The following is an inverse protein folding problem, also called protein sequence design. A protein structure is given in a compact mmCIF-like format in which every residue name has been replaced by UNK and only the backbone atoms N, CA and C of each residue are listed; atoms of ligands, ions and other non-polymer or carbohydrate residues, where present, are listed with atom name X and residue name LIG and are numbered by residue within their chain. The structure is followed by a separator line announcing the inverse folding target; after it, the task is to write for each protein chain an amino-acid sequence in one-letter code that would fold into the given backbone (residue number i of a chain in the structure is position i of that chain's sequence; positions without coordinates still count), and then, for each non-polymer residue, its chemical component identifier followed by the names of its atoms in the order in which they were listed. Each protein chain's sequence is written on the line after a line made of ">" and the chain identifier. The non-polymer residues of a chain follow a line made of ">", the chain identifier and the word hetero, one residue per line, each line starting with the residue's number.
data_IF_682040629122
#
_entry.id   IF_682040629122
#
_cell.length_a   1.000
_cell.length_b   1.000
_cell.length_c   1.000
_cell.angle_alpha   90.00
_cell.angle_beta   90.00
_cell.angle_gamma   90.00
#
_symmetry.space_group_name_H-M   'P 1'
#
loop_
_entity.id
_entity.type
_entity.pdbx_description
1 polymer ?
#
# COMPACT_ATOMS: atom_id res chain seq x y z
N UNK A 1 -9.79 -21.60 34.24
CA UNK A 1 -8.96 -20.44 33.29
C UNK A 1 -9.39 -20.45 31.80
N UNK A 2 -9.98 -20.32 31.03
CA UNK A 2 -10.11 -20.26 29.71
C UNK A 2 -9.61 -18.75 29.70
N UNK A 3 -8.03 -18.19 29.03
CA UNK A 3 -7.43 -17.39 28.01
C UNK A 3 -7.63 -17.57 26.46
N UNK A 4 -7.89 -19.25 26.31
CA UNK A 4 -7.67 -19.84 24.83
C UNK A 4 -8.85 -19.25 24.20
N UNK A 5 -9.89 -18.81 24.42
CA UNK A 5 -10.98 -18.62 23.94
C UNK A 5 -10.95 -17.03 23.86
N UNK A 6 -10.05 -15.85 23.83
CA UNK A 6 -10.07 -14.87 23.41
C UNK A 6 -8.78 -14.76 22.38
N UNK A 7 -7.83 -15.58 22.30
CA UNK A 7 -6.77 -15.50 21.64
C UNK A 7 -6.98 -15.81 19.70
N UNK A 8 -8.29 -16.32 20.24
CA UNK A 8 -9.07 -17.18 18.81
C UNK A 8 -10.02 -16.42 18.33
N UNK A 9 -10.54 -15.62 18.88
CA UNK A 9 -11.23 -14.52 18.49
C UNK A 9 -10.29 -13.20 17.82
N UNK A 10 -9.38 -13.25 18.58
CA UNK A 10 -8.38 -11.82 18.22
C UNK A 10 -7.71 -12.38 16.69
N UNK A 11 -7.35 -13.08 16.91
CA UNK A 11 -6.31 -13.86 15.70
C UNK A 11 -7.71 -13.74 14.29
N UNK A 12 -8.64 -13.97 14.69
CA UNK A 12 -10.25 -13.77 13.08
C UNK A 12 -10.28 -12.09 12.99
N UNK A 13 -9.87 -11.32 13.64
CA UNK A 13 -9.74 -9.81 14.11
C UNK A 13 -9.82 -9.19 12.98
N UNK A 14 -10.58 -8.42 12.22
CA UNK A 14 -10.07 -7.66 10.91
C UNK A 14 -8.84 -6.66 11.35
N UNK A 15 -7.61 -6.66 10.23
CA UNK A 15 -6.99 -5.58 11.03
C UNK A 15 -7.10 -4.25 10.24
N UNK A 16 -7.04 -4.77 8.56
CA UNK A 16 -7.64 -4.02 7.35
C UNK A 16 -8.53 -4.24 6.56
N UNK A 17 -9.63 -3.00 6.40
CA UNK A 17 -10.46 -3.26 5.88
C UNK A 17 -10.45 -2.84 4.36
N UNK A 18 -11.16 -3.96 3.21
CA UNK A 18 -10.65 -3.45 2.26
C UNK A 18 -10.86 -2.04 1.66
N UNK A 19 -11.79 -0.91 1.75
CA UNK A 19 -11.67 0.30 1.67
C UNK A 19 -10.64 1.52 2.25
N UNK A 20 -9.89 0.91 3.24
CA UNK A 20 -8.90 1.60 4.14
C UNK A 20 -7.55 1.58 3.40
N UNK A 21 -7.72 1.65 2.22
CA UNK A 21 -6.29 1.91 1.75
C UNK A 21 -6.24 2.57 -0.09
N UNK A 22 -5.80 3.71 -0.43
CA UNK A 22 -6.00 4.50 -0.64
C UNK A 22 -4.59 5.75 -1.67
N UNK A 23 -4.60 5.92 -2.79
CA UNK A 23 -3.77 7.35 -3.07
C UNK A 23 -4.32 8.73 -2.77
N UNK A 24 -3.53 9.45 -2.13
CA UNK A 24 -3.88 10.87 -2.37
C UNK A 24 -2.67 11.60 -3.02
N UNK A 25 -2.57 12.63 -3.42
CA UNK A 25 -1.47 13.72 -3.79
C UNK A 25 -0.72 14.02 -2.25
N UNK A 26 0.38 13.89 -2.38
CA UNK A 26 1.31 14.27 -0.87
C UNK A 26 1.57 15.56 0.00
N UNK A 27 0.59 16.46 -0.97
CA UNK A 27 0.39 17.91 -0.21
C UNK A 27 -0.79 18.06 0.12
N UNK A 28 -1.98 17.44 0.03
CA UNK A 28 -3.34 17.03 0.66
C UNK A 28 -2.80 16.62 1.92
N UNK A 29 -2.36 17.62 2.81
CA UNK A 29 -2.24 17.83 4.20
C UNK A 29 -3.50 16.85 5.23
N UNK A 30 -4.01 17.35 4.58
CA UNK A 30 -5.25 17.70 5.84
C UNK A 30 -6.60 16.83 5.51
N UNK A 31 -7.19 16.29 4.45
CA UNK A 31 -8.50 15.85 3.59
C UNK A 31 -8.17 14.65 3.32
N UNK A 32 -6.69 14.13 2.71
CA UNK A 32 -6.31 13.04 2.78
C UNK A 32 -7.05 12.41 1.26
N UNK A 33 -7.42 13.41 0.62
CA UNK A 33 -8.61 12.96 -0.21
C UNK A 33 -7.94 12.16 -1.69
N UNK A 34 -8.71 11.33 -1.39
CA UNK A 34 -8.67 10.08 -2.67
C UNK A 34 -8.84 10.47 -4.04
N UNK A 35 -7.27 9.91 -4.35
CA UNK A 35 -7.64 11.03 -6.27
C UNK A 35 -8.00 9.66 -7.02
N UNK A 36 -8.76 9.99 -8.22
CA UNK A 36 -9.20 9.74 -8.94
C UNK A 36 -8.48 8.30 -10.16
N UNK A 37 -9.60 7.32 -10.32
CA UNK A 37 -8.36 6.40 -10.99
C UNK A 37 -8.14 6.73 -12.00
N UNK A 38 -6.82 5.92 -11.52
CA UNK A 38 -5.67 6.27 -13.13
C UNK A 38 -5.23 7.90 -13.33
N UNK A 39 -5.31 8.60 -11.90
CA UNK A 39 -4.97 9.84 -11.94
C UNK A 39 -2.95 9.63 -12.17
N UNK A 40 -2.81 10.62 -13.05
CA UNK A 40 -1.55 10.79 -13.41
C UNK A 40 -0.71 11.56 -12.44
N UNK A 41 0.07 11.01 -11.67
CA UNK A 41 1.40 12.13 -10.74
C UNK A 41 2.80 11.75 -11.91
N UNK A 42 3.29 13.19 -12.40
CA UNK A 42 4.13 13.53 -12.58
C UNK A 42 5.56 13.76 -11.72
N UNK A 43 6.12 13.05 -11.29
CA UNK A 43 7.28 12.85 -10.20
C UNK A 43 8.61 13.49 -10.63
N UNK A 44 9.13 14.03 -9.71
CA UNK A 44 10.71 13.96 -10.06
C UNK A 44 11.59 13.26 -10.71
N UNK A 45 12.37 13.49 -11.57
CA UNK A 45 13.18 12.25 -12.11
C UNK A 45 14.07 11.64 -10.87
N UNK A 46 14.00 10.08 -11.32
CA UNK A 46 14.26 8.97 -10.56
C UNK A 46 15.44 9.63 -9.57
N UNK A 47 15.57 9.72 -8.41
CA UNK A 47 16.90 10.01 -7.37
C UNK A 47 16.56 11.35 -6.85
N UNK A 48 16.15 12.65 -7.67
CA UNK A 48 15.88 13.80 -7.25
C UNK A 48 14.97 14.18 -6.23
N UNK A 49 13.73 13.04 -5.82
CA UNK A 49 12.77 13.96 -5.27
C UNK A 49 13.29 14.52 -4.14
N UNK A 50 12.45 15.74 -3.36
CA UNK A 50 12.55 16.55 -2.32
C UNK A 50 11.78 15.98 -1.53
N UNK A 51 11.27 16.85 -0.31
CA UNK A 51 9.84 17.00 0.46
C UNK A 51 8.75 17.58 -0.04
N UNK A 52 9.06 18.95 -0.71
CA UNK A 52 8.40 20.11 -1.51
C UNK A 52 7.68 19.37 -2.84
N UNK A 53 8.70 18.01 -3.69
CA UNK A 53 7.61 17.31 -4.71
C UNK A 53 6.16 17.01 -4.17
N UNK A 54 5.54 17.44 -4.97
CA UNK A 54 3.88 16.54 -5.35
C UNK A 54 3.76 15.19 -5.89
N UNK A 55 3.82 13.83 -4.96
CA UNK A 55 4.65 12.52 -5.30
C UNK A 55 2.84 11.72 -4.83
N UNK A 56 2.74 10.72 -5.48
CA UNK A 56 1.76 10.36 -4.97
C UNK A 56 2.48 9.82 -3.09
N UNK A 57 0.76 9.94 -2.36
CA UNK A 57 1.22 9.14 -1.23
C UNK A 57 -0.42 7.84 -1.05
N UNK A 58 0.60 6.79 -0.35
CA UNK A 58 -0.31 5.64 -0.05
C UNK A 58 -0.54 5.96 1.65
N UNK A 59 -2.32 6.12 1.57
CA UNK A 59 -2.95 6.09 3.32
C UNK A 59 -3.23 4.92 3.69
N UNK A 60 -3.06 4.38 4.33
CA UNK A 60 -3.64 2.84 5.24
C UNK A 60 -4.18 3.30 6.58
N UNK A 61 -4.92 2.98 6.53
CA UNK A 61 -6.17 3.39 8.15
C UNK A 61 -6.14 1.94 8.21
N UNK A 62 -5.75 1.47 9.41
CA UNK A 62 -5.49 -0.03 10.34
C UNK A 62 -6.97 0.25 11.17
N UNK A 63 -8.21 -0.73 11.17
CA UNK A 63 -9.22 -0.94 12.35
C UNK A 63 -8.42 -1.24 13.37
N UNK A 64 -7.06 -2.18 13.55
CA UNK A 64 -6.60 -2.48 14.59
C UNK A 64 -5.23 -2.56 14.20
N UNK A 65 -4.28 -3.25 15.72
CA UNK A 65 -2.67 -3.10 15.61
C UNK A 65 -2.54 -4.53 14.25
N UNK A 66 -1.47 -3.86 13.83
CA UNK A 66 -0.83 -5.00 12.82
C UNK A 66 0.62 -5.32 13.19
N UNK A 67 1.24 -6.21 13.09
CA UNK A 67 2.67 -6.28 13.63
C UNK A 67 3.39 -6.74 12.35
N UNK A 68 2.98 -6.96 10.99
CA UNK A 68 3.90 -6.22 9.99
C UNK A 68 2.28 -5.62 8.58
N UNK A 69 2.86 -5.29 7.98
CA UNK A 69 2.40 -4.21 7.24
C UNK A 69 3.23 -4.61 5.37
N UNK A 70 3.10 -5.02 4.24
CA UNK A 70 4.10 -5.46 2.82
C UNK A 70 2.56 -4.16 2.19
N UNK A 71 2.95 -3.99 1.27
CA UNK A 71 2.55 -3.54 -0.22
C UNK A 71 3.59 -3.53 -1.02
N UNK A 72 2.93 -4.38 -1.68
CA UNK A 72 2.95 -4.34 -3.06
C UNK A 72 2.58 -3.60 -4.31
N UNK A 73 3.98 -3.19 -5.09
CA UNK A 73 3.59 -2.21 -6.34
C UNK A 73 2.98 -3.05 -7.36
N UNK A 74 1.65 -3.10 -8.08
CA UNK A 74 1.59 -4.20 -9.07
C UNK A 74 1.41 -3.56 -10.66
N UNK A 75 2.04 -3.74 -11.62
CA UNK A 75 1.88 -2.99 -12.83
C UNK A 75 0.41 -3.32 -13.47
N UNK A 76 -0.27 -2.61 -14.03
CA UNK A 76 -1.47 -2.60 -15.03
C UNK A 76 -0.82 -2.52 -16.54
N UNK A 77 -0.91 -3.82 -16.61
CA UNK A 77 -0.99 -3.82 -18.31
C UNK A 77 -2.21 -3.11 -19.42
N UNK A 78 -1.61 -2.33 -20.16
CA UNK A 78 -2.70 -1.49 -20.88
C UNK A 78 -4.36 -2.43 -21.27
N UNK A 79 -5.14 -2.05 -20.88
CA UNK A 79 -6.21 -2.61 -20.85
C UNK A 79 -7.13 -3.38 -20.18
N UNK A 80 -6.62 -4.17 -19.23
CA UNK A 80 -7.17 -5.33 -18.50
C UNK A 80 -7.10 -4.47 -16.59
N UNK A 81 -8.26 -3.78 -16.33
CA UNK A 81 -8.18 -4.18 -14.71
C UNK A 81 -8.21 -5.79 -14.55
N UNK A 82 -6.53 -5.75 -14.16
CA UNK A 82 -6.55 -6.93 -13.00
C UNK A 82 -7.69 -7.02 -12.45
N UNK A 83 -8.57 -8.02 -12.22
CA UNK A 83 -9.67 -8.44 -11.21
C UNK A 83 -8.05 -9.03 -10.62
N UNK A 84 -8.93 -9.54 -8.94
CA UNK A 84 -7.78 -9.36 -7.99
C UNK A 84 -6.80 -10.97 -8.28
N UNK A 85 -7.30 -11.33 -9.20
CA UNK A 85 -6.26 -12.95 -9.20
C UNK A 85 -5.94 -12.53 -10.70
N UNK A 86 -5.05 -11.52 -11.45
CA UNK A 86 -4.32 -11.64 -12.91
C UNK A 86 -2.62 -11.00 -12.56
N UNK A 87 -2.53 -11.76 -12.37
CA UNK A 87 -0.83 -12.81 -12.81
C UNK A 87 0.17 -11.41 -13.19
N UNK A 88 0.22 -10.25 -12.82
CA UNK A 88 0.65 -9.28 -12.53
C UNK A 88 2.04 -9.51 -11.73
N UNK A 89 2.83 -10.28 -11.50
CA UNK A 89 4.02 -9.69 -10.94
C UNK A 89 4.59 -8.72 -10.14
N UNK A 90 4.28 -8.39 -8.88
CA UNK A 90 4.88 -7.46 -8.36
C UNK A 90 6.10 -6.90 -8.87
N UNK A 91 6.47 -5.52 -9.04
CA UNK A 91 7.90 -5.12 -8.98
C UNK A 91 8.40 -4.66 -7.78
N UNK A 92 8.01 -5.51 -6.56
CA UNK A 92 8.44 -4.95 -5.26
C UNK A 92 7.50 -4.01 -4.51
N UNK A 93 8.06 -3.73 -3.20
CA UNK A 93 7.68 -2.79 -2.03
C UNK A 93 8.09 -1.18 -2.22
N UNK A 94 7.06 0.19 -2.23
CA UNK A 94 7.75 1.06 -1.98
C UNK A 94 9.07 1.24 -1.23
N UNK A 95 9.76 1.50 -1.30
CA UNK A 95 11.05 2.05 -0.46
C UNK A 95 10.65 2.53 0.98
N UNK A 96 10.66 2.04 2.02
CA UNK A 96 10.24 2.17 3.92
C UNK A 96 9.15 0.99 4.20
N UNK A 97 9.24 0.47 3.21
CA UNK A 97 8.26 -1.04 3.37
C UNK A 97 9.43 -1.96 3.45
N UNK A 98 8.97 -3.18 4.29
CA UNK A 98 7.49 -3.79 4.88
C UNK A 98 7.66 -2.82 5.95
N UNK A 99 6.54 -2.11 7.01
CA UNK A 99 6.24 -2.08 7.74
C UNK A 99 6.23 -3.05 9.27
N UNK A 100 6.80 -2.92 10.38
CA UNK A 100 7.10 -3.66 11.47
C UNK A 100 6.02 -2.92 12.28
N UNK A 101 5.47 -3.64 13.65
CA UNK A 101 4.22 -3.28 14.58
C UNK A 101 3.94 -2.13 14.51
N UNK A 102 2.44 -1.91 13.44
CA UNK A 102 1.96 -0.95 13.45
C UNK A 102 0.78 -0.77 14.25
N UNK A 103 0.43 0.29 14.65
CA UNK A 103 -0.08 0.72 16.06
C UNK A 103 -1.47 0.73 14.94
N UNK A 104 -2.63 0.73 15.93
CA UNK A 104 -4.10 1.66 15.49
C UNK A 104 -3.76 2.78 15.32
N UNK A 105 -3.32 3.06 14.13
CA UNK A 105 -3.49 4.70 13.37
C UNK A 105 -3.33 4.56 11.98
N UNK A 106 -3.38 5.94 11.21
CA UNK A 106 -3.25 5.60 9.69
C UNK A 106 -2.03 6.20 10.14
N UNK A 107 -1.53 5.85 8.56
CA UNK A 107 -0.33 5.45 8.42
C UNK A 107 -0.40 6.22 6.43
N UNK A 108 0.88 7.29 6.09
CA UNK A 108 1.06 7.59 5.17
C UNK A 108 2.29 7.28 4.78
N UNK A 109 2.58 6.90 3.09
CA UNK A 109 3.71 6.66 2.93
C UNK A 109 3.95 7.33 1.10
N UNK A 110 5.00 8.26 1.17
CA UNK A 110 4.93 8.94 0.27
C UNK A 110 5.79 8.38 -0.83
N UNK A 111 5.38 7.83 -2.39
CA UNK A 111 6.20 6.95 -3.14
C UNK A 111 6.52 8.35 -4.81
N UNK A 112 8.05 8.14 -4.69
CA UNK A 112 8.88 9.03 -5.69
C UNK A 112 9.04 7.82 -6.74
N UNK A 113 8.57 6.74 -6.89
CA UNK A 113 8.72 5.62 -7.89
C UNK A 113 9.98 4.91 -7.10
N UNK A 114 10.74 5.04 -6.25
CA UNK A 114 11.52 4.40 -5.63
C UNK A 114 10.98 2.82 -4.62
N UNK A 115 11.54 1.74 -5.10
CA UNK A 115 11.22 0.46 -4.40
C UNK A 115 12.26 0.10 -2.97
N UNK A 116 11.98 -0.79 -2.24
CA UNK A 116 13.01 -1.06 -1.51
C UNK A 116 14.35 -1.57 -1.99
N UNK A 117 14.46 -2.08 -2.99
CA UNK A 117 15.62 -2.68 -3.30
C UNK A 117 16.36 -1.28 -3.94
N UNK A 118 15.97 -0.10 -3.89
CA UNK A 118 16.55 0.78 -4.33
C UNK A 118 16.33 1.06 -5.39
N UNK A 119 16.29 0.45 -6.50
CA UNK A 119 15.96 0.99 -7.98
C UNK A 119 14.64 1.71 -8.11
N UNK A 120 14.02 2.47 -9.33
CA UNK A 120 12.98 3.20 -9.66
C UNK A 120 11.95 2.19 -10.56
N UNK A 121 10.44 2.28 -10.17
CA UNK A 121 9.80 2.00 -11.00
C UNK A 121 9.45 2.47 -12.00
N UNK A 122 9.45 1.97 -13.65
CA UNK A 122 9.16 2.33 -14.53
C UNK A 122 8.09 3.68 -14.52
N UNK A 123 7.93 4.72 -15.65
CA UNK A 123 6.59 5.38 -15.72
C UNK A 123 5.82 4.60 -16.33
N UNK A 124 4.76 4.54 -15.99
CA UNK A 124 3.46 3.12 -16.01
C UNK A 124 2.08 3.41 -15.61
N UNK A 125 1.54 2.69 -15.45
CA UNK A 125 0.16 2.38 -14.32
C UNK A 125 0.56 1.50 -13.79
N UNK A 126 0.21 1.60 -12.09
CA UNK A 126 0.16 1.05 -11.17
C UNK A 126 -1.00 0.97 -9.85
N UNK A 127 -0.87 -0.44 -9.36
CA UNK A 127 -2.00 -0.65 -8.71
C UNK A 127 -1.07 -0.54 -6.80
N UNK A 128 -1.73 -0.28 -5.68
CA UNK A 128 -0.73 -1.13 -4.59
C UNK A 128 -1.63 -1.65 -3.67
N UNK A 129 -1.42 -2.85 -3.78
CA UNK A 129 -2.01 -4.22 -3.20
C UNK A 129 -1.51 -3.99 -1.49
N UNK A 130 -2.51 -3.62 -0.55
CA UNK A 130 -1.34 -3.57 1.06
C UNK A 130 -2.04 -4.31 1.93
N UNK A 131 -1.32 -5.63 2.11
CA UNK A 131 -1.49 -6.60 3.46
C UNK A 131 -1.28 -6.01 4.32
N UNK A 132 -2.14 -6.73 5.55
CA UNK A 132 -1.66 -6.24 6.62
C UNK A 132 -2.10 -7.69 7.77
N UNK A 133 -1.17 -8.33 8.42
CA UNK A 133 -0.90 -9.32 9.18
C UNK A 133 -1.81 -9.05 10.34
N UNK A 134 -2.98 -10.39 10.60
CA UNK A 134 -3.24 -10.10 12.27
C UNK A 134 -2.92 -10.10 13.30
N UNK A 135 -3.18 -9.61 14.30
CA UNK A 135 -1.96 -9.44 15.74
C UNK A 135 -1.68 -10.56 16.12
N UNK A 136 -2.22 -12.06 15.80
CA UNK A 136 -1.50 -13.17 16.10
C UNK A 136 -1.83 -14.28 14.66
N UNK A 137 -1.38 -13.59 13.60
CA UNK A 137 -1.66 -14.47 12.42
C UNK A 137 0.11 -14.86 12.29
N UNK A 138 0.19 -16.03 11.57
CA UNK A 138 1.62 -16.32 11.05
C UNK A 138 1.87 -15.74 9.46
N UNK A 139 2.61 -15.88 9.22
CA UNK A 139 2.73 -14.39 8.32
C UNK A 139 3.23 -15.08 6.90
N UNK A 140 2.92 -16.93 7.38
CA UNK A 140 3.65 -17.74 6.14
C UNK A 140 2.00 -18.24 5.44
N UNK A 141 1.04 -17.80 6.21
CA UNK A 141 -0.55 -18.43 5.64
C UNK A 141 -1.13 -16.87 5.45
N UNK A 142 -1.32 -17.28 3.71
CA UNK A 142 -1.95 -15.95 3.19
C UNK A 142 -3.51 -16.00 3.87
N UNK A 143 -4.17 -16.69 4.13
CA UNK A 143 -5.66 -16.50 5.65
C UNK A 143 -5.42 -15.63 6.65
N UNK A 144 -4.20 -15.40 7.22
CA UNK A 144 -4.09 -14.55 8.69
C UNK A 144 -3.80 -13.07 7.91
N UNK A 145 -3.60 -12.85 6.85
CA UNK A 145 -3.74 -11.77 6.07
C UNK A 145 -4.69 -10.85 5.63
N UNK A 146 -5.37 -9.91 6.07
CA UNK A 146 -6.13 -8.66 5.45
C UNK A 146 -5.20 -7.74 4.37
N UNK A 147 -6.33 -8.04 3.77
CA UNK A 147 -5.85 -7.18 2.07
C UNK A 147 -6.95 -5.59 1.69
N UNK A 148 -6.36 -5.18 1.54
CA UNK A 148 -6.84 -3.77 0.85
C UNK A 148 -6.10 -2.92 -0.13
N UNK A 149 -6.51 -2.79 -1.53
CA UNK A 149 -6.47 -2.31 -2.84
C UNK A 149 -6.79 -0.71 -3.41
N UNK A 150 -6.01 -0.45 -3.02
CA UNK A 150 -5.93 1.01 -4.06
C UNK A 150 -6.23 1.28 -5.48
N UNK A 151 -7.11 2.47 -5.33
CA UNK A 151 -7.18 2.94 -7.29
C UNK A 151 -6.28 2.86 -8.05
N UNK A 152 -6.21 2.56 -8.88
CA UNK A 152 -4.90 2.76 -9.96
C UNK A 152 -4.29 4.26 -9.75
N UNK A 153 -3.24 4.45 -10.61
CA UNK A 153 -2.09 5.66 -10.60
C UNK A 153 -1.86 5.42 -11.96
N UNK A 154 -1.04 6.62 -12.91
CA UNK A 154 0.05 6.85 -13.55
C UNK A 154 0.92 7.49 -13.44
N UNK A 155 2.08 6.82 -13.11
CA UNK A 155 3.55 7.06 -12.84
C UNK A 155 4.69 8.07 -14.33
N UNK A 156 4.30 9.19 -14.48
CA UNK A 156 5.66 9.71 -15.29
C UNK A 156 6.36 10.43 -14.48
N UNK A 157 7.63 10.31 -15.04
CA UNK A 157 9.04 11.29 -14.46
C UNK A 157 9.16 13.13 -15.39
N UNK A 158 9.45 13.63 -14.78
CA UNK A 158 9.85 14.55 -15.20
C UNK A 158 10.73 14.88 -16.06
N UNK A 159 11.10 15.19 -17.49
CA UNK A 159 12.00 15.01 -18.13
C UNK A 159 13.11 15.89 -17.88
#
# INVERSE_FOLDING_TARGET
>A
MPYQGLTGSLRKATVLVRDQAWIYPSDDKKNFTRSPDSFTYVVPKAGTSNKSDVVPALRINLALGSPLVRVDIVPLSNGTFATHNATAKSIGEPFGLPSRLNERKESSFRWDGKLESGSYAPAGRYRFVVRALRLFGDASKPEDWDEATTQSLTLKYKS
#
